data_IF_639581985259
#
_entry.id   IF_639581985259
#
_cell.length_a   1.000
_cell.length_b   1.000
_cell.length_c   1.000
_cell.angle_alpha   90.00
_cell.angle_beta   90.00
_cell.angle_gamma   90.00
#
_symmetry.space_group_name_H-M   'P 1'
#
loop_
_entity.id
_entity.type
_entity.pdbx_description
1 polymer ?
#
# COMPACT_ATOMS: atom_id res chain seq x y z
N UNK A 1 5.52 -41.80 -64.51
CA UNK A 1 4.22 -41.50 -64.62
C UNK A 1 3.46 -40.50 -63.36
N UNK A 2 2.39 -39.55 -63.75
CA UNK A 2 1.55 -39.54 -63.01
C UNK A 2 0.24 -39.75 -63.45
N UNK A 3 -0.62 -39.93 -62.83
CA UNK A 3 -1.96 -39.18 -62.97
C UNK A 3 -2.28 -38.56 -61.03
N UNK A 4 -2.64 -37.27 -61.38
CA UNK A 4 -4.29 -36.55 -61.24
C UNK A 4 -4.88 -37.12 -59.61
N UNK A 5 -5.84 -36.14 -59.28
CA UNK A 5 -6.07 -35.40 -58.88
C UNK A 5 -6.85 -35.29 -57.70
N UNK A 6 -7.63 -33.74 -57.97
CA UNK A 6 -8.21 -32.40 -58.43
C UNK A 6 -8.96 -31.64 -57.13
N UNK A 7 -9.61 -30.67 -57.19
CA UNK A 7 -9.64 -29.28 -58.50
C UNK A 7 -10.31 -28.35 -57.60
N UNK A 8 -11.05 -27.20 -57.64
CA UNK A 8 -12.15 -26.17 -57.54
C UNK A 8 -12.16 -25.09 -56.78
N UNK A 9 -12.28 -24.17 -57.20
CA UNK A 9 -13.20 -23.05 -56.56
C UNK A 9 -12.51 -21.75 -55.47
N UNK A 10 -12.55 -20.51 -56.59
CA UNK A 10 -14.02 -19.48 -57.42
C UNK A 10 -14.24 -18.67 -56.34
N UNK A 11 -13.72 -17.33 -56.66
CA UNK A 11 -14.74 -16.68 -56.05
C UNK A 11 -14.51 -15.17 -55.43
N UNK A 12 -14.16 -14.53 -56.47
CA UNK A 12 -14.87 -13.00 -56.49
C UNK A 12 -14.83 -11.94 -55.15
N UNK A 13 -13.96 -10.59 -54.88
CA UNK A 13 -14.83 -9.95 -54.07
C UNK A 13 -16.28 -8.93 -54.55
N UNK A 14 -17.29 -8.62 -53.72
CA UNK A 14 -17.71 -7.38 -52.90
C UNK A 14 -17.86 -7.01 -51.68
N UNK A 15 -17.83 -5.80 -51.22
CA UNK A 15 -17.84 -4.13 -51.59
C UNK A 15 -17.83 -3.34 -50.78
N UNK A 16 -18.21 -2.16 -51.11
CA UNK A 16 -18.13 -0.93 -49.96
C UNK A 16 -18.73 -1.10 -48.88
N UNK A 17 -17.76 -0.79 -47.34
CA UNK A 17 -18.78 -0.55 -46.51
C UNK A 17 -18.25 0.69 -45.90
N UNK A 18 -19.32 1.92 -45.78
CA UNK A 18 -19.01 3.26 -45.29
C UNK A 18 -18.23 3.60 -44.08
N UNK A 19 -17.66 5.10 -44.54
CA UNK A 19 -16.65 4.77 -43.23
C UNK A 19 -17.77 5.79 -41.95
N UNK A 20 -17.70 5.38 -40.85
CA UNK A 20 -18.58 5.97 -39.56
C UNK A 20 -17.09 6.67 -39.24
N UNK A 21 -17.41 8.85 -38.73
CA UNK A 21 -16.90 9.25 -37.71
C UNK A 21 -15.59 9.64 -37.60
N UNK A 22 -15.09 11.43 -37.76
CA UNK A 22 -14.16 11.46 -37.02
C UNK A 22 -14.57 11.13 -35.78
N UNK A 23 -13.64 10.30 -35.07
CA UNK A 23 -13.51 10.43 -33.39
C UNK A 23 -11.95 11.19 -33.28
N UNK A 24 -12.78 12.37 -32.53
CA UNK A 24 -11.56 13.15 -31.64
C UNK A 24 -10.26 12.10 -31.26
N UNK A 25 -9.20 12.67 -31.57
CA UNK A 25 -7.75 12.07 -30.41
C UNK A 25 -8.15 11.67 -29.26
N UNK A 26 -7.84 10.54 -28.62
CA UNK A 26 -8.04 10.42 -27.21
C UNK A 26 -6.97 11.26 -26.80
N UNK A 27 -7.09 11.82 -25.54
CA UNK A 27 -6.31 12.86 -25.31
C UNK A 27 -5.22 11.96 -24.58
N UNK A 28 -3.83 12.91 -24.66
CA UNK A 28 -2.84 11.85 -23.96
C UNK A 28 -2.91 12.28 -22.75
N UNK A 29 -3.88 11.08 -22.25
CA UNK A 29 -4.01 11.12 -20.54
C UNK A 29 -2.77 10.51 -19.94
N UNK A 30 -1.91 11.16 -19.43
CA UNK A 30 -0.32 10.93 -18.90
C UNK A 30 -0.92 10.03 -17.70
N UNK A 31 -0.70 8.77 -18.09
CA UNK A 31 -0.64 8.08 -16.76
C UNK A 31 0.14 8.53 -15.81
N UNK A 32 -0.28 8.64 -14.76
CA UNK A 32 0.49 9.00 -13.46
C UNK A 32 1.57 8.27 -13.47
N UNK A 33 2.88 9.11 -13.76
CA UNK A 33 4.04 8.32 -13.43
C UNK A 33 4.23 7.70 -11.46
N UNK A 34 4.53 7.08 -11.22
CA UNK A 34 4.85 6.34 -9.76
C UNK A 34 5.79 7.58 -9.63
N UNK A 35 5.16 8.32 -9.25
CA UNK A 35 5.79 9.77 -8.45
C UNK A 35 6.46 8.86 -6.38
N UNK A 36 7.45 8.11 -6.79
CA UNK A 36 7.86 7.47 -5.56
C UNK A 36 7.99 8.23 -4.43
N UNK A 37 6.95 8.25 -3.32
CA UNK A 37 6.98 9.14 -2.21
C UNK A 37 8.31 9.47 -1.67
N UNK A 38 8.95 10.26 -1.81
CA UNK A 38 10.00 10.50 -0.89
C UNK A 38 10.12 11.14 0.35
N UNK A 39 8.55 11.28 0.83
CA UNK A 39 8.17 11.84 2.42
C UNK A 39 6.87 11.73 2.36
N UNK A 40 6.38 11.36 3.73
CA UNK A 40 4.89 11.23 4.07
C UNK A 40 4.31 12.65 3.61
N UNK A 41 4.40 13.82 3.24
CA UNK A 41 3.94 14.79 2.54
C UNK A 41 3.13 14.86 1.18
N UNK A 42 3.97 13.63 0.95
CA UNK A 42 3.74 13.09 -0.41
C UNK A 42 2.50 12.41 -1.03
N UNK A 43 2.27 11.73 0.50
CA UNK A 43 0.57 10.81 0.57
C UNK A 43 -0.83 11.67 0.11
N UNK A 44 -0.69 11.30 -1.10
CA UNK A 44 -2.61 11.81 -1.56
C UNK A 44 -3.12 11.16 -1.59
N UNK A 45 -4.76 11.46 -2.06
CA UNK A 45 -5.98 10.29 -1.92
C UNK A 45 -6.09 9.70 -0.68
N UNK A 46 -5.59 9.77 0.60
CA UNK A 46 -6.45 9.38 1.84
C UNK A 46 -7.90 8.78 1.45
N UNK A 47 -8.55 9.01 0.87
CA UNK A 47 -9.82 9.13 0.43
C UNK A 47 -10.23 7.92 -0.93
N UNK A 48 -9.00 7.50 -1.07
CA UNK A 48 -9.25 7.37 -2.71
C UNK A 48 -8.89 6.42 -3.12
N UNK A 49 -7.82 5.99 -1.86
CA UNK A 49 -7.51 4.39 -2.62
C UNK A 49 -9.01 3.65 -1.90
N UNK A 50 -9.67 3.08 -2.26
CA UNK A 50 -10.77 2.64 -1.77
C UNK A 50 -11.47 2.75 -0.61
N UNK A 51 -12.14 4.97 -0.49
CA UNK A 51 -12.44 5.21 0.61
C UNK A 51 -12.43 4.50 2.09
N UNK A 52 -12.51 4.98 3.25
CA UNK A 52 -13.10 4.33 4.72
C UNK A 52 -12.23 3.01 5.17
N UNK A 53 -11.10 2.80 4.17
CA UNK A 53 -10.74 1.45 4.40
C UNK A 53 -9.26 1.51 5.87
N UNK A 54 -9.94 1.28 6.87
CA UNK A 54 -9.82 1.59 8.47
C UNK A 54 -9.49 2.84 8.75
N UNK A 55 -10.67 4.03 8.44
CA UNK A 55 -10.22 5.55 9.12
C UNK A 55 -9.30 6.45 8.44
N UNK A 56 -9.15 5.37 7.24
CA UNK A 56 -7.88 6.16 6.04
C UNK A 56 -6.09 5.41 5.94
N UNK A 57 -6.16 4.84 7.47
CA UNK A 57 -5.21 4.36 7.90
C UNK A 57 -4.15 3.43 7.36
N UNK A 58 -5.02 3.00 6.33
CA UNK A 58 -4.12 1.76 5.30
C UNK A 58 -3.57 2.66 4.07
N UNK A 59 -3.82 3.79 4.13
CA UNK A 59 -2.99 4.19 2.80
C UNK A 59 -1.77 4.83 3.09
N UNK A 60 -1.54 5.08 4.09
CA UNK A 60 0.25 5.82 4.27
C UNK A 60 0.93 4.29 4.60
N UNK A 61 0.27 3.28 4.59
CA UNK A 61 0.84 1.61 4.34
C UNK A 61 1.58 1.47 3.41
N UNK A 62 0.10 1.33 2.21
CA UNK A 62 0.44 1.26 0.52
C UNK A 62 1.55 2.09 0.47
N UNK A 63 1.07 3.45 0.57
CA UNK A 63 1.90 4.60 -0.47
C UNK A 63 3.41 4.93 -0.09
N UNK A 64 3.45 4.89 1.30
CA UNK A 64 4.62 4.92 2.11
C UNK A 64 5.77 4.11 2.68
N UNK A 65 4.83 3.54 3.73
CA UNK A 65 5.37 2.73 4.95
C UNK A 65 5.95 1.61 4.34
N UNK A 66 5.00 0.08 3.68
CA UNK A 66 5.40 -0.75 2.94
C UNK A 66 6.54 -0.33 1.98
N UNK A 67 6.56 0.42 0.82
CA UNK A 67 7.23 0.99 0.12
C UNK A 67 8.93 1.54 0.53
N UNK A 68 8.85 1.81 2.05
CA UNK A 68 9.98 2.74 2.67
C UNK A 68 10.91 1.01 3.18
N UNK A 69 9.81 0.26 3.84
CA UNK A 69 10.63 -0.63 4.60
C UNK A 69 10.99 -1.96 3.79
N UNK A 70 10.06 -2.02 2.67
CA UNK A 70 10.65 -2.72 1.18
C UNK A 70 12.66 -2.12 1.04
N UNK A 71 12.63 -0.50 0.59
CA UNK A 71 13.74 -0.35 0.41
C UNK A 71 14.89 -0.97 1.97
N UNK A 72 14.52 -0.77 3.01
CA UNK A 72 15.37 -1.69 4.08
C UNK A 72 15.56 -3.06 4.30
N UNK A 73 14.96 -3.78 3.12
CA UNK A 73 15.23 -5.16 2.99
C UNK A 73 14.24 -6.06 3.82
N UNK A 74 12.90 -5.01 4.10
CA UNK A 74 12.02 -5.85 5.15
C UNK A 74 10.76 -6.27 4.42
N UNK A 75 10.10 -7.33 4.50
CA UNK A 75 8.85 -8.00 3.89
C UNK A 75 7.87 -7.85 4.84
N UNK A 76 6.46 -7.53 4.48
CA UNK A 76 5.00 -7.62 5.30
C UNK A 76 5.11 -9.05 5.40
N UNK A 77 4.39 -9.34 6.87
CA UNK A 77 4.16 -10.59 7.12
C UNK A 77 3.17 -10.67 8.02
N UNK A 78 2.60 -9.84 8.54
CA UNK A 78 1.26 -9.80 9.22
C UNK A 78 0.53 -8.66 9.14
N UNK A 79 -0.38 -8.64 8.08
CA UNK A 79 -1.27 -7.27 8.08
C UNK A 79 -2.78 -7.52 9.40
N UNK A 80 -3.56 -7.05 8.44
CA UNK A 80 -4.98 -7.49 8.85
C UNK A 80 -5.32 -8.91 9.11
N UNK A 81 -6.31 -9.35 10.75
CA UNK A 81 -6.14 -10.52 11.34
C UNK A 81 -7.50 -10.30 11.61
N UNK A 82 -8.59 -11.98 12.11
CA UNK A 82 -9.21 -11.90 12.46
C UNK A 82 -9.49 -11.59 14.27
N UNK A 83 -8.20 -12.33 14.78
CA UNK A 83 -8.01 -11.54 16.26
C UNK A 83 -8.31 -10.64 16.60
N UNK A 84 -9.17 -10.42 17.47
CA UNK A 84 -9.38 -8.91 18.41
C UNK A 84 -9.01 -8.97 19.53
N UNK A 85 -8.16 -9.56 20.45
CA UNK A 85 -7.35 -9.33 21.58
C UNK A 85 -6.24 -9.18 20.87
N UNK A 86 -5.13 -8.00 21.95
CA UNK A 86 -4.17 -7.99 22.23
C UNK A 86 -3.56 -9.12 23.37
N UNK A 87 -2.23 -9.44 23.72
CA UNK A 87 -2.01 -10.12 24.65
C UNK A 87 -2.47 -9.14 25.79
N UNK A 88 -2.26 -8.27 26.11
CA UNK A 88 -2.84 -7.08 27.22
C UNK A 88 -4.13 -6.94 27.59
N UNK A 89 -5.44 -7.38 26.52
CA UNK A 89 -6.88 -7.29 26.95
C UNK A 89 -7.61 -6.14 25.98
N UNK A 90 -6.57 -5.63 24.99
CA UNK A 90 -7.15 -4.16 24.13
C UNK A 90 -7.30 -5.18 22.88
N UNK A 91 -8.25 -4.07 21.85
CA UNK A 91 -8.53 -4.57 20.53
C UNK A 91 -7.46 -4.03 19.86
N UNK A 92 -6.91 -5.17 18.79
CA UNK A 92 -6.18 -4.99 18.26
C UNK A 92 -5.99 -4.02 16.72
N UNK A 93 -4.75 -3.19 16.66
CA UNK A 93 -4.76 -2.68 15.42
C UNK A 93 -5.15 -3.61 14.13
N UNK A 94 -4.73 -4.60 14.26
CA UNK A 94 -4.75 -5.81 13.27
C UNK A 94 -5.79 -6.15 13.58
N UNK A 95 -6.95 -5.97 13.76
CA UNK A 95 -8.24 -6.98 14.19
C UNK A 95 -9.28 -6.19 12.81
N UNK A 96 -9.32 -7.01 12.00
CA UNK A 96 -10.60 -7.10 10.77
C UNK A 96 -11.65 -6.14 11.05
N UNK A 97 -12.18 -6.21 12.56
CA UNK A 97 -13.36 -5.40 13.08
C UNK A 97 -12.86 -3.95 13.75
N UNK A 98 -11.81 -3.36 14.08
CA UNK A 98 -11.26 -2.57 14.22
C UNK A 98 -11.11 -1.26 13.22
N UNK A 99 -12.34 -0.51 12.56
CA UNK A 99 -12.16 0.10 11.69
C UNK A 99 -11.55 1.77 11.40
N UNK A 100 -10.83 1.96 12.22
CA UNK A 100 -10.20 3.11 12.40
C UNK A 100 -8.31 3.47 12.64
N UNK A 101 -8.21 1.53 12.61
CA UNK A 101 -6.99 1.64 12.47
C UNK A 101 -6.29 0.08 11.81
N UNK A 102 -4.76 0.44 10.98
CA UNK A 102 -4.75 -0.37 10.45
C UNK A 102 -3.04 -0.87 10.80
N UNK A 103 -2.43 -1.44 10.60
CA UNK A 103 -1.25 -2.30 10.93
C UNK A 103 -0.88 -3.36 10.15
N UNK A 104 0.44 -3.35 10.27
CA UNK A 104 1.35 -4.09 9.58
C UNK A 104 2.83 -4.69 10.64
N UNK A 105 2.90 -5.75 10.45
CA UNK A 105 4.24 -6.37 11.15
C UNK A 105 5.37 -7.07 9.79
N UNK A 106 6.36 -6.37 10.12
CA UNK A 106 7.77 -6.67 9.57
C UNK A 106 8.88 -6.72 9.61
N UNK A 107 8.71 -8.58 8.78
CA UNK A 107 9.73 -9.46 9.57
C UNK A 107 11.28 -9.18 9.04
N UNK A 108 12.27 -9.07 9.99
CA UNK A 108 13.63 -9.07 10.86
C UNK A 108 14.23 -9.14 11.96
N UNK A 109 15.65 -9.43 11.71
CA UNK A 109 16.27 -9.64 13.12
C UNK A 109 16.78 -8.14 13.68
N UNK A 110 17.16 -7.16 12.73
CA UNK A 110 17.82 -5.99 12.82
C UNK A 110 16.95 -4.93 12.61
N UNK A 111 15.97 -4.99 13.55
CA UNK A 111 15.11 -3.66 12.71
C UNK A 111 15.28 -2.13 13.33
N UNK A 112 16.23 -1.96 14.03
CA UNK A 112 16.34 -0.59 15.21
C UNK A 112 16.91 0.56 14.22
N UNK A 113 17.34 0.08 13.16
CA UNK A 113 18.05 1.09 12.16
C UNK A 113 16.73 1.69 11.36
N UNK A 114 16.10 0.71 10.94
CA UNK A 114 15.23 0.75 9.75
C UNK A 114 13.89 1.55 10.86
N UNK A 115 13.60 1.25 12.06
CA UNK A 115 12.58 1.47 12.72
C UNK A 115 12.50 2.84 13.22
N UNK A 116 13.77 3.33 13.49
CA UNK A 116 14.46 5.20 13.55
C UNK A 116 14.29 5.75 12.42
N UNK A 117 14.50 5.63 11.35
CA UNK A 117 14.78 5.96 9.51
C UNK A 117 13.47 6.20 9.50
N UNK A 118 12.30 5.23 9.93
CA UNK A 118 10.86 5.28 9.59
C UNK A 118 9.79 6.47 10.57
N UNK A 119 10.61 6.21 11.50
CA UNK A 119 9.87 7.17 12.45
C UNK A 119 10.40 8.48 11.59
N UNK A 120 11.43 8.69 11.57
CA UNK A 120 12.15 10.10 11.44
C UNK A 120 11.22 10.90 10.01
N UNK A 121 11.46 9.64 9.31
CA UNK A 121 10.09 10.11 7.79
C UNK A 121 9.24 10.51 7.99
N UNK A 122 8.59 9.80 8.87
CA UNK A 122 6.98 9.83 9.33
C UNK A 122 7.22 11.42 10.18
N UNK A 123 7.96 12.03 10.67
CA UNK A 123 7.90 13.39 11.74
C UNK A 123 8.22 13.28 13.03
N UNK A 124 8.49 12.18 13.09
CA UNK A 124 8.07 12.01 15.00
C UNK A 124 9.94 11.97 15.06
N UNK A 125 9.90 12.72 16.16
CA UNK A 125 11.45 13.17 16.51
C UNK A 125 11.79 12.66 17.88
N UNK A 126 11.23 12.38 18.68
CA UNK A 126 11.20 11.62 20.01
C UNK A 126 11.32 10.00 19.99
N UNK A 127 11.63 9.57 18.72
CA UNK A 127 11.11 8.09 18.31
C UNK A 127 12.47 7.31 19.35
N UNK A 128 11.96 6.10 20.35
CA UNK A 128 12.98 5.08 20.41
C UNK A 128 12.84 3.98 21.33
N UNK A 129 13.15 3.05 20.09
CA UNK A 129 13.00 1.94 20.03
C UNK A 129 13.47 1.13 21.89
N UNK A 130 13.03 -0.15 22.00
CA UNK A 130 12.71 -0.53 23.08
C UNK A 130 11.53 0.12 23.97
N UNK A 131 10.89 0.75 23.83
CA UNK A 131 9.38 0.92 24.57
C UNK A 131 8.28 1.28 23.83
N UNK A 132 6.68 0.93 24.66
CA UNK A 132 5.69 0.97 23.74
C UNK A 132 5.44 2.26 23.48
N UNK A 133 5.68 3.07 22.07
CA UNK A 133 5.77 4.48 22.00
C UNK A 133 4.50 4.67 21.09
N UNK A 134 3.51 5.76 21.30
CA UNK A 134 2.46 6.42 20.56
C UNK A 134 2.92 7.82 19.75
N UNK A 135 2.46 7.96 18.74
CA UNK A 135 3.00 9.29 18.16
C UNK A 135 1.63 10.17 17.27
N UNK A 136 1.75 10.93 17.34
CA UNK A 136 0.72 11.89 16.88
C UNK A 136 1.60 12.38 15.48
N UNK A 137 0.95 12.15 14.07
CA UNK A 137 2.03 12.13 12.97
C UNK A 137 0.39 13.16 11.73
N UNK A 138 1.09 14.09 11.32
CA UNK A 138 0.09 14.95 10.37
C UNK A 138 0.17 14.19 9.06
N UNK A 139 -0.29 13.63 8.06
CA UNK A 139 -0.92 12.84 6.72
C UNK A 139 -1.53 13.31 5.65
N UNK A 140 -1.75 13.98 5.33
CA UNK A 140 -2.91 14.52 3.84
C UNK A 140 -4.11 15.13 5.10
N UNK A 141 -3.15 16.24 5.76
CA UNK A 141 -4.43 17.05 6.33
C UNK A 141 -5.21 16.13 7.65
N UNK A 142 -4.23 15.17 7.49
CA UNK A 142 -5.82 14.20 8.54
C UNK A 142 -4.23 13.95 10.03
N UNK A 143 -4.79 13.20 11.16
CA UNK A 143 -4.04 13.51 12.58
C UNK A 143 -4.21 11.72 12.56
N UNK A 144 -2.92 10.83 12.85
CA UNK A 144 -3.13 9.45 12.90
C UNK A 144 -1.91 9.30 14.59
N UNK A 145 -2.53 8.34 15.19
CA UNK A 145 -1.55 7.83 16.04
C UNK A 145 -0.43 6.77 15.75
N UNK A 146 0.18 7.19 15.64
CA UNK A 146 1.50 6.18 15.02
C UNK A 146 1.95 5.18 16.05
N UNK A 147 2.18 3.84 15.94
CA UNK A 147 3.09 2.82 16.85
C UNK A 147 3.75 2.60 16.05
N UNK A 148 5.52 2.78 16.57
CA UNK A 148 6.43 1.77 15.80
C UNK A 148 6.81 0.68 16.95
N UNK A 149 7.19 -0.25 17.24
CA UNK A 149 7.61 -1.00 18.16
C UNK A 149 8.80 -1.54 17.38
N UNK A 150 10.34 -2.34 18.10
CA UNK A 150 11.14 -2.96 18.27
C UNK A 150 11.76 -2.90 19.44
N UNK A 151 12.36 -3.99 19.64
CA UNK A 151 12.96 -4.20 20.69
C UNK A 151 12.25 -4.20 21.75
N UNK A 152 10.80 -4.73 21.93
CA UNK A 152 10.25 -4.55 23.23
C UNK A 152 9.70 -6.09 23.12
N UNK A 153 8.88 -6.51 24.64
CA UNK A 153 8.35 -8.19 24.40
C UNK A 153 7.46 -8.40 23.50
N UNK A 154 7.67 -9.34 22.64
CA UNK A 154 6.94 -9.89 21.63
C UNK A 154 7.41 -8.91 20.12
N UNK A 155 8.29 -8.14 20.09
CA UNK A 155 8.76 -7.77 18.89
C UNK A 155 10.41 -7.90 18.86
N UNK A 156 11.08 -8.69 18.89
CA UNK A 156 12.72 -8.93 18.55
C UNK A 156 12.80 -9.42 17.27
N UNK A 157 11.74 -10.00 16.53
CA UNK A 157 11.76 -10.86 14.85
C UNK A 157 11.24 -9.51 13.92
N UNK A 158 10.59 -8.76 14.79
CA UNK A 158 9.77 -8.46 12.90
C UNK A 158 9.52 -6.55 14.25
N UNK A 159 9.79 -5.32 13.06
CA UNK A 159 8.84 -4.31 13.57
C UNK A 159 7.46 -4.33 13.15
N UNK A 160 6.68 -3.94 14.44
CA UNK A 160 5.10 -3.03 14.00
C UNK A 160 5.27 -2.05 13.84
N UNK A 161 4.43 -1.72 12.67
CA UNK A 161 3.78 -0.69 12.88
C UNK A 161 2.09 -0.61 12.36
N UNK A 162 1.68 0.27 13.66
CA UNK A 162 0.22 0.54 13.69
C UNK A 162 0.36 2.01 13.29
N UNK A 163 -1.33 2.47 12.53
CA UNK A 163 -1.77 3.71 12.57
C UNK A 163 -3.70 3.88 12.93
N UNK A 164 -3.51 4.52 13.93
CA UNK A 164 -5.10 4.97 13.83
C UNK A 164 -5.58 6.22 14.09
N UNK A 165 -6.92 6.43 13.01
CA UNK A 165 -7.29 7.66 13.05
C UNK A 165 -7.84 8.59 14.52
N UNK A 166 -7.12 10.06 14.15
CA UNK A 166 -7.12 10.78 15.71
C UNK A 166 -8.42 11.70 15.73
N UNK A 167 -7.98 12.48 14.15
CA UNK A 167 -9.31 13.65 13.86
C UNK A 167 -8.35 13.69 12.42
#
# INVERSE_FOLDING_TARGET
LVPKGGSNGGGSKPGSGSKPGSGTKPGSGSKPKPTKPRSPSGIRDLDDIKGKAWGGSAAPFTQFITPFLAKHGMKPTSAKRGTQGTATGGTSDHWTGNKNAYATDYGTTNGAAAARKLARALGIKNYKTGQYGNHNVKIGGRTFRAQILWAVPGHYDHIHVGMKLVS
#
